data_IF_899150616642
#
_entry.id   IF_899150616642
#
_cell.length_a   1.000
_cell.length_b   1.000
_cell.length_c   1.000
_cell.angle_alpha   90.00
_cell.angle_beta   90.00
_cell.angle_gamma   90.00
#
_symmetry.space_group_name_H-M   'P 1'
#
loop_
_entity.id
_entity.type
_entity.pdbx_description
1 polymer ?
#
# COMPACT_ATOMS: atom_id res chain seq x y z
N UNK A 1 -5.21 -13.77 10.59
CA UNK A 1 -6.81 -13.64 11.01
C UNK A 1 -7.93 -13.89 9.80
N UNK A 2 -7.19 -12.97 8.56
CA UNK A 2 -8.04 -12.88 7.60
C UNK A 2 -8.36 -15.00 6.74
N UNK A 3 -7.45 -15.89 6.65
CA UNK A 3 -7.38 -16.78 6.28
C UNK A 3 -8.31 -17.88 6.39
N UNK A 4 -8.87 -18.42 5.33
CA UNK A 4 -10.24 -19.19 5.43
C UNK A 4 -11.77 -18.10 4.99
N UNK A 5 -11.53 -16.85 5.18
CA UNK A 5 -12.31 -15.58 4.33
C UNK A 5 -12.36 -15.61 3.12
N UNK A 6 -13.28 -15.14 2.19
CA UNK A 6 -13.65 -14.85 1.15
C UNK A 6 -12.80 -13.40 0.81
N UNK A 7 -11.84 -12.77 1.48
CA UNK A 7 -10.94 -11.73 1.40
C UNK A 7 -9.90 -12.48 0.87
N UNK A 8 -9.49 -11.57 -0.36
CA UNK A 8 -8.43 -11.78 -1.62
C UNK A 8 -7.48 -11.52 -0.96
N UNK A 9 -6.38 -12.73 -0.97
CA UNK A 9 -4.94 -12.51 -0.17
C UNK A 9 -4.24 -12.51 -0.97
N UNK A 10 -3.05 -12.16 -1.45
CA UNK A 10 -1.99 -12.26 -1.74
C UNK A 10 -0.66 -12.60 -0.74
N UNK A 11 0.38 -11.77 -0.60
CA UNK A 11 1.50 -11.31 -0.04
C UNK A 11 0.89 -10.74 1.17
N UNK A 12 -0.07 -9.87 1.36
CA UNK A 12 -1.40 -8.87 2.06
C UNK A 12 -2.82 -9.06 1.63
N UNK A 13 -3.53 -8.15 2.31
CA UNK A 13 -5.01 -8.17 1.73
C UNK A 13 -4.73 -7.64 0.85
N UNK A 14 -5.43 -7.74 -0.72
CA UNK A 14 -5.56 -7.28 -1.66
C UNK A 14 -6.25 -6.14 -2.36
N UNK A 15 -6.54 -5.02 -2.30
CA UNK A 15 -6.84 -4.00 -2.13
C UNK A 15 -7.01 -3.06 -2.86
N UNK A 16 -8.37 -2.61 -3.65
CA UNK A 16 -8.27 -2.03 -4.69
C UNK A 16 -7.93 -0.12 -4.48
N UNK A 17 -8.03 0.93 -5.26
CA UNK A 17 -7.57 1.98 -4.85
C UNK A 17 -8.73 3.00 -3.90
N UNK A 18 -9.80 2.42 -3.26
CA UNK A 18 -10.03 3.05 -2.28
C UNK A 18 -10.10 2.47 -0.81
N UNK A 19 -9.03 1.47 -0.95
CA UNK A 19 -8.46 0.55 0.17
C UNK A 19 -9.55 -0.31 0.41
N UNK A 20 -10.17 -0.67 -0.57
CA UNK A 20 -11.43 -1.85 -0.06
C UNK A 20 -11.03 -3.35 -0.30
N UNK A 21 -11.13 -4.17 0.24
CA UNK A 21 -10.98 -5.47 0.45
C UNK A 21 -11.87 -5.96 -0.90
N UNK A 22 -12.12 -7.45 -1.35
CA UNK A 22 -12.94 -8.57 -2.40
C UNK A 22 -14.33 -8.39 -1.59
N UNK A 23 -14.59 -7.90 0.00
CA UNK A 23 -15.52 -8.08 0.52
C UNK A 23 -16.23 -6.96 0.98
N UNK A 24 -17.72 -6.43 0.30
CA UNK A 24 -18.42 -5.40 0.84
C UNK A 24 -18.13 -4.32 2.15
N UNK A 25 -18.05 -3.83 2.31
CA UNK A 25 -18.04 -2.56 4.01
C UNK A 25 -16.59 -3.02 4.61
N UNK A 26 -15.93 -3.91 3.85
CA UNK A 26 -14.42 -4.50 4.61
C UNK A 26 -13.83 -4.09 3.88
N UNK A 27 -12.37 -3.46 4.46
CA UNK A 27 -11.43 -2.05 4.20
C UNK A 27 -9.92 -2.28 4.95
N UNK A 28 -8.86 -2.51 4.58
CA UNK A 28 -7.54 -2.80 4.82
C UNK A 28 -6.16 -1.51 4.01
N UNK A 29 -5.73 -1.26 5.43
CA UNK A 29 -4.38 -0.53 5.08
C UNK A 29 -3.15 -0.40 6.42
N UNK A 30 -2.18 -0.05 5.23
CA UNK A 30 -0.91 -0.45 6.21
C UNK A 30 -0.21 -1.53 5.72
N UNK A 31 0.85 -2.50 6.47
CA UNK A 31 1.57 -3.02 6.40
C UNK A 31 0.90 -4.46 5.76
N UNK A 32 -0.75 -4.37 6.35
CA UNK A 32 -1.47 -5.91 6.32
C UNK A 32 -1.82 -6.04 4.64
N UNK A 33 -1.98 -4.61 3.88
CA UNK A 33 -2.66 -4.31 3.08
C UNK A 33 -1.47 -4.26 1.36
N UNK A 34 -1.85 -4.96 0.16
CA UNK A 34 -1.25 -4.44 -1.09
C UNK A 34 -2.24 -3.38 -1.71
N UNK A 35 -1.53 -1.90 -2.05
CA UNK A 35 -1.63 -1.09 -2.11
C UNK A 35 -1.23 -1.38 -3.97
N UNK A 36 -1.72 -0.54 -4.77
CA UNK A 36 -1.53 -0.48 -6.11
C UNK A 36 -0.21 0.33 -6.42
N UNK A 37 0.31 0.19 -6.31
CA UNK A 37 2.08 0.85 -6.75
C UNK A 37 2.23 1.25 -8.68
N UNK A 38 1.98 2.65 -8.53
CA UNK A 38 2.02 3.16 -10.13
C UNK A 38 3.44 3.15 -10.70
N UNK A 39 4.11 2.89 -9.90
CA UNK A 39 5.80 2.68 -10.57
C UNK A 39 5.95 1.16 -11.20
N UNK A 40 5.22 0.68 -10.52
CA UNK A 40 5.48 -0.81 -10.99
C UNK A 40 4.50 -1.81 -11.08
N UNK A 41 2.92 -0.33 -11.45
CA UNK A 41 1.81 -0.73 -12.08
C UNK A 41 0.89 -2.34 -11.67
N UNK A 42 1.40 -2.67 -10.26
CA UNK A 42 0.83 -3.62 -9.77
C UNK A 42 0.78 -3.24 -8.21
N UNK A 43 0.29 -4.28 -7.56
CA UNK A 43 -0.69 -4.19 -6.00
C UNK A 43 0.95 -4.47 -5.65
N UNK A 44 1.27 -4.28 -3.99
CA UNK A 44 2.33 -4.81 -3.18
C UNK A 44 2.09 -4.01 -1.92
N UNK A 45 2.64 -5.24 -1.10
CA UNK A 45 3.04 -4.37 0.13
C UNK A 45 4.27 -3.22 -0.12
N UNK A 46 3.67 -1.83 0.54
CA UNK A 46 4.33 -0.77 1.09
C UNK A 46 4.88 -0.81 2.01
N UNK A 47 5.74 -1.46 3.13
CA UNK A 47 5.78 -1.00 4.26
C UNK A 47 6.43 0.07 4.96
N UNK A 48 5.54 1.37 5.17
CA UNK A 48 6.04 2.29 5.44
C UNK A 48 4.78 3.33 6.34
N UNK A 49 5.52 4.45 7.23
CA UNK A 49 4.47 5.09 8.07
C UNK A 49 3.61 6.12 7.53
N UNK A 50 4.04 6.33 5.79
CA UNK A 50 3.44 7.29 4.90
C UNK A 50 2.38 6.58 4.27
N UNK A 51 2.51 5.46 3.87
CA UNK A 51 1.18 4.46 3.17
C UNK A 51 0.51 3.80 4.00
N UNK A 52 0.97 3.85 5.36
CA UNK A 52 0.20 3.24 6.41
C UNK A 52 -0.90 4.49 7.07
N UNK A 53 -0.36 5.48 6.79
CA UNK A 53 -0.95 6.60 7.57
C UNK A 53 -2.17 7.28 6.46
N UNK A 54 -1.89 7.62 5.27
CA UNK A 54 -2.33 7.60 4.36
C UNK A 54 -3.61 6.98 3.88
N UNK A 55 -3.28 5.86 3.36
CA UNK A 55 -4.08 4.33 3.10
C UNK A 55 -5.06 4.23 4.20
N UNK A 56 -4.83 4.33 5.91
CA UNK A 56 -6.01 4.35 6.83
C UNK A 56 -6.90 5.93 6.63
N UNK A 57 -6.60 7.12 6.81
CA UNK A 57 -7.51 8.13 6.24
C UNK A 57 -7.79 8.03 5.08
N UNK A 58 -7.74 7.38 3.75
CA UNK A 58 -8.56 6.96 2.76
C UNK A 58 -9.50 5.88 3.12
N UNK A 59 -9.28 4.93 3.68
CA UNK A 59 -9.97 3.60 3.89
C UNK A 59 -10.91 4.07 4.80
N UNK A 60 -10.81 5.22 5.93
CA UNK A 60 -11.73 5.78 6.73
C UNK A 60 -13.13 6.72 6.24
N UNK A 61 -12.45 7.22 5.22
CA UNK A 61 -13.50 8.41 4.53
C UNK A 61 -14.37 7.25 3.55
N UNK A 62 -13.67 6.23 2.77
CA UNK A 62 -14.50 5.69 2.15
C UNK A 62 -15.59 4.64 3.15
N UNK A 63 -15.27 4.35 4.06
CA UNK A 63 -16.28 3.63 5.26
C UNK A 63 -17.05 4.92 5.81
N UNK A 64 -16.69 6.03 5.29
CA UNK A 64 -17.68 7.42 5.85
C UNK A 64 -18.53 7.27 4.66
N UNK A 65 -18.41 6.46 3.30
CA UNK A 65 -19.18 7.21 2.02
C UNK A 65 -18.32 8.30 1.07
N UNK A 66 -17.33 8.78 1.46
CA UNK A 66 -16.96 10.07 1.05
C UNK A 66 -15.56 8.90 0.31
N UNK A 67 -16.31 9.18 -1.47
CA UNK A 67 -15.29 8.60 -2.43
C UNK A 67 -13.79 9.49 -2.20
N UNK A 68 -12.91 8.24 -1.94
CA UNK A 68 -11.30 8.81 -2.22
C UNK A 68 -10.04 7.99 -2.67
N UNK A 69 -9.97 8.25 -3.80
CA UNK A 69 -8.92 7.39 -4.15
C UNK A 69 -7.14 7.77 -3.49
N UNK A 70 -7.03 6.54 -3.75
CA UNK A 70 -4.89 6.45 -3.42
C UNK A 70 -4.40 5.68 -4.00
N UNK A 71 -3.15 5.91 -4.66
CA UNK A 71 -2.26 4.97 -5.46
C UNK A 71 -1.28 6.01 -4.78
N UNK A 72 0.33 5.02 -4.50
CA UNK A 72 1.57 5.35 -4.09
C UNK A 72 2.49 4.77 -4.68
N UNK A 73 3.91 4.73 -4.09
CA UNK A 73 5.31 3.76 -4.28
C UNK A 73 5.80 3.94 -3.24
N UNK A 74 6.76 3.40 -3.00
CA UNK A 74 7.83 2.87 -1.83
C UNK A 74 8.04 4.69 -1.54
N UNK A 75 7.93 4.88 -0.27
CA UNK A 75 8.63 6.09 0.43
C UNK A 75 9.47 5.67 1.69
N UNK A 76 10.82 5.51 1.99
CA UNK A 76 10.83 5.25 3.08
C UNK A 76 12.42 6.60 3.74
N UNK A 77 12.22 6.60 4.67
CA UNK A 77 13.14 7.88 5.18
C UNK A 77 13.88 7.32 6.33
N UNK A 78 15.17 7.47 6.38
CA UNK A 78 16.09 6.90 7.00
C UNK A 78 16.78 8.31 7.94
N UNK A 79 16.48 8.06 9.19
CA UNK A 79 17.87 9.14 9.48
C UNK A 79 18.96 8.34 10.63
N UNK A 80 20.48 8.79 9.69
CA UNK A 80 21.84 8.32 9.76
C UNK A 80 22.25 9.59 10.33
N UNK A 81 22.90 9.02 11.37
CA UNK A 81 24.01 10.30 11.94
C UNK A 81 22.84 11.83 11.99
N UNK A 82 23.82 12.76 11.66
CA UNK A 82 23.16 13.86 11.22
C UNK A 82 22.46 14.36 9.47
N UNK A 83 22.33 13.19 9.05
CA UNK A 83 21.87 13.06 7.74
C UNK A 83 20.77 12.78 7.94
N UNK A 84 19.38 12.99 6.67
CA UNK A 84 18.50 12.39 6.19
C UNK A 84 18.25 12.07 4.89
N UNK A 85 17.93 10.99 5.12
CA UNK A 85 17.73 10.64 3.66
C UNK A 85 16.37 9.98 3.66
N UNK A 86 16.16 10.35 2.38
CA UNK A 86 14.71 10.16 1.78
C UNK A 86 14.82 9.34 0.34
N UNK A 87 14.25 8.21 0.21
CA UNK A 87 14.38 7.54 -0.94
C UNK A 87 12.52 7.23 -1.32
N UNK A 88 12.65 7.21 -2.21
CA UNK A 88 11.12 7.06 -3.58
C UNK A 88 11.25 6.58 -4.70
N UNK A 89 10.34 5.72 -4.81
CA UNK A 89 10.27 4.97 -6.16
C UNK A 89 10.51 3.74 -6.04
N UNK A 90 11.56 3.14 -7.07
CA UNK A 90 12.12 2.01 -7.27
C UNK A 90 13.72 1.68 -6.61
N UNK A 91 13.81 0.60 -5.43
CA UNK A 91 14.97 0.15 -5.09
C UNK A 91 15.54 -0.95 -5.91
N UNK A 92 14.96 -1.53 -6.38
CA UNK A 92 15.35 -3.02 -7.06
C UNK A 92 14.48 -3.13 -8.18
N UNK A 93 15.44 -2.89 -9.39
CA UNK A 93 14.73 -3.15 -10.66
C UNK A 93 14.28 -4.07 -11.05
N UNK A 94 13.40 -4.69 -11.70
CA UNK A 94 12.34 -6.12 -11.68
C UNK A 94 13.65 -7.38 -12.18
N UNK A 95 14.13 -8.25 -11.55
CA UNK A 95 14.97 -8.81 -11.73
C UNK A 95 14.29 -10.01 -13.41
N UNK A 96 15.49 -9.41 -14.05
CA UNK A 96 15.59 -9.50 -15.53
C UNK A 96 15.59 -8.18 -16.69
N UNK A 97 15.63 -6.92 -15.88
CA UNK A 97 16.15 -5.99 -16.62
C UNK A 97 17.53 -5.83 -17.05
N UNK A 98 18.24 -6.67 -18.45
CA UNK A 98 18.98 -6.05 -18.67
C UNK A 98 19.61 -4.40 -19.02
N UNK A 99 20.47 -3.78 -18.18
CA UNK A 99 20.87 -2.62 -18.80
C UNK A 99 20.72 -1.69 -20.20
#
# INVERSE_FOLDING_TARGET
MVKGTEVKINRGIVVDKLMRTSVEDVYAAGDCAEIYDFVYKTNRVLPSWYNAHKGGVVAAFNMAGVKREFTTTNISSLHFYDMRVISVGMHTPKRGAKP
#
